data_IF_028621511900
#
_entry.id   IF_028621511900
#
_cell.length_a   1.000
_cell.length_b   1.000
_cell.length_c   1.000
_cell.angle_alpha   90.00
_cell.angle_beta   90.00
_cell.angle_gamma   90.00
#
_symmetry.space_group_name_H-M   'P 1'
#
loop_
_entity.id
_entity.type
_entity.pdbx_description
1 polymer ?
#
# COMPACT_ATOMS: atom_id res chain seq x y z
N UNK A 1 10.92 -24.32 8.89
CA UNK A 1 12.02 -24.20 8.93
C UNK A 1 12.54 -23.64 7.30
N UNK A 2 11.64 -23.44 6.47
CA UNK A 2 11.50 -22.70 5.27
C UNK A 2 11.85 -21.68 5.36
N UNK A 3 10.67 -20.73 6.28
CA UNK A 3 10.48 -19.27 6.93
C UNK A 3 11.90 -18.67 7.04
N UNK A 4 11.97 -19.54 8.03
CA UNK A 4 13.48 -19.10 8.60
C UNK A 4 14.99 -18.44 7.61
N UNK A 5 14.84 -19.30 5.92
CA UNK A 5 15.78 -19.53 5.20
C UNK A 5 15.62 -17.96 4.45
N UNK A 6 13.98 -17.44 3.77
CA UNK A 6 13.31 -16.58 3.13
C UNK A 6 13.86 -15.17 3.43
N UNK A 7 13.75 -15.25 4.89
CA UNK A 7 14.08 -13.87 6.07
C UNK A 7 15.07 -13.10 6.00
N UNK A 8 15.93 -14.44 5.69
CA UNK A 8 17.66 -13.91 5.71
C UNK A 8 18.37 -13.45 4.37
N UNK A 9 17.79 -13.36 3.42
CA UNK A 9 18.31 -12.68 2.20
C UNK A 9 17.29 -11.27 1.33
N UNK A 10 16.31 -11.28 2.30
CA UNK A 10 15.86 -9.98 1.50
C UNK A 10 16.20 -9.16 2.82
N UNK A 11 16.56 -7.73 2.52
CA UNK A 11 16.99 -6.54 3.27
C UNK A 11 15.69 -6.45 4.13
N UNK A 12 15.68 -6.23 5.26
CA UNK A 12 14.35 -6.15 5.96
C UNK A 12 13.19 -5.34 5.66
N UNK A 13 13.95 -3.81 4.81
CA UNK A 13 13.02 -2.92 4.77
C UNK A 13 12.33 -3.07 3.87
N UNK A 14 12.48 -4.09 2.24
CA UNK A 14 11.69 -4.66 1.23
C UNK A 14 10.89 -5.17 1.59
N UNK A 15 10.84 -6.24 2.67
CA UNK A 15 10.22 -7.06 3.09
C UNK A 15 8.67 -6.53 3.99
N UNK A 16 9.66 -5.08 4.99
CA UNK A 16 8.44 -4.22 5.40
C UNK A 16 7.23 -3.40 4.27
N UNK A 17 7.83 -2.99 3.35
CA UNK A 17 7.03 -2.02 2.16
C UNK A 17 6.26 -3.21 1.64
N UNK A 18 6.91 -4.56 0.64
CA UNK A 18 5.93 -5.77 0.48
C UNK A 18 4.45 -5.82 1.63
N UNK A 19 4.69 -5.59 2.87
CA UNK A 19 3.57 -5.64 3.78
C UNK A 19 3.11 -5.00 3.75
N UNK A 20 3.22 -3.67 3.92
CA UNK A 20 2.56 -2.95 3.58
C UNK A 20 1.72 -2.57 2.39
N UNK A 21 2.64 -2.68 1.16
CA UNK A 21 1.62 -2.49 0.16
C UNK A 21 0.49 -3.70 0.44
N UNK A 22 0.56 -4.90 0.74
CA UNK A 22 0.00 -5.84 0.38
C UNK A 22 -1.53 -5.93 1.47
N UNK A 23 -1.17 -5.05 2.79
CA UNK A 23 -1.92 -4.76 3.58
C UNK A 23 -3.12 -3.50 2.64
N UNK A 24 -2.64 -2.54 2.19
CA UNK A 24 -3.32 -1.50 1.89
C UNK A 24 -3.96 -2.48 0.38
N UNK A 25 -3.49 -2.57 -0.36
CA UNK A 25 -4.27 -3.59 -1.04
C UNK A 25 -5.59 -4.70 -0.93
N UNK A 26 -5.33 -5.01 0.25
CA UNK A 26 -6.62 -5.99 0.61
C UNK A 26 -7.31 -5.26 1.15
N UNK A 27 -7.30 -3.70 1.24
CA UNK A 27 -8.45 -2.80 1.84
C UNK A 27 -8.69 -2.12 0.70
N UNK A 28 -8.01 -2.20 -0.37
CA UNK A 28 -8.36 -1.77 -1.57
C UNK A 28 -9.59 -2.29 -2.12
N UNK A 29 -9.16 -4.16 -2.31
CA UNK A 29 -9.98 -5.08 -2.60
C UNK A 29 -11.37 -5.09 -1.81
N UNK A 30 -11.57 -4.94 -0.25
CA UNK A 30 -12.81 -4.95 0.27
C UNK A 30 -13.78 -3.82 -0.48
N UNK A 31 -13.11 -2.53 -0.85
CA UNK A 31 -13.53 -1.20 -0.91
C UNK A 31 -14.64 -1.62 -2.45
N UNK A 32 -13.61 -2.68 -3.61
CA UNK A 32 -14.00 -2.56 -4.35
C UNK A 32 -15.41 -3.54 -4.28
N UNK A 33 -14.83 -4.59 -3.94
CA UNK A 33 -16.24 -5.72 -3.58
C UNK A 33 -17.16 -5.34 -3.04
N UNK A 34 -17.37 -4.53 -1.80
CA UNK A 34 -18.20 -3.46 -1.53
C UNK A 34 -19.19 -2.95 -2.85
N UNK A 35 -18.08 -2.08 -2.94
CA UNK A 35 -19.06 -1.36 -4.18
C UNK A 35 -19.85 -2.10 -5.53
N UNK A 36 -18.74 -3.14 -5.78
CA UNK A 36 -19.43 -4.01 -6.83
C UNK A 36 -20.74 -4.92 -6.56
N UNK A 37 -20.87 -5.59 -5.06
CA UNK A 37 -21.76 -6.30 -5.40
C UNK A 37 -22.96 -5.49 -4.43
N UNK A 38 -22.56 -4.18 -4.01
CA UNK A 38 -23.67 -3.45 -3.18
C UNK A 38 -24.39 -2.81 -5.05
N UNK A 39 -23.58 -2.62 -5.37
CA UNK A 39 -24.66 -1.96 -6.70
C UNK A 39 -24.82 -3.00 -8.16
N UNK A 40 -24.56 -4.26 -7.59
CA UNK A 40 -24.60 -5.54 -8.26
C UNK A 40 -24.49 -5.30 -9.92
N UNK A 41 -24.02 -4.33 -10.03
CA UNK A 41 -22.84 -3.85 -11.63
C UNK A 41 -21.57 -3.65 -11.27
N UNK A 42 -20.73 -4.09 -12.58
CA UNK A 42 -19.19 -4.04 -12.88
C UNK A 42 -19.20 -2.83 -13.47
N UNK A 43 -18.58 -1.35 -13.83
CA UNK A 43 -18.36 -0.63 -13.81
C UNK A 43 -16.35 -0.35 -13.49
N UNK A 44 -15.96 -0.46 -15.45
CA UNK A 44 -14.61 -0.80 -15.24
C UNK A 44 -14.19 0.38 -14.82
N UNK A 45 -14.37 1.54 -15.48
CA UNK A 45 -14.56 2.98 -15.11
C UNK A 45 -14.29 3.63 -13.70
N UNK A 46 -15.43 3.43 -13.40
CA UNK A 46 -15.43 3.39 -11.71
C UNK A 46 -14.36 2.97 -10.58
N UNK A 47 -14.31 1.57 -10.97
CA UNK A 47 -13.41 0.57 -10.46
C UNK A 47 -11.96 1.20 -10.66
N UNK A 48 -11.62 2.00 -11.55
CA UNK A 48 -10.50 2.41 -11.90
C UNK A 48 -10.28 3.67 -11.20
N UNK A 49 -11.65 4.57 -10.98
CA UNK A 49 -11.67 5.66 -10.49
C UNK A 49 -11.04 5.84 -9.13
N UNK A 50 -11.38 4.68 -8.70
CA UNK A 50 -11.50 4.00 -6.95
C UNK A 50 -10.29 3.85 -6.78
N UNK A 51 -9.56 3.12 -7.83
CA UNK A 51 -8.05 2.70 -7.56
C UNK A 51 -6.92 3.68 -7.76
N UNK A 52 -7.14 4.12 -8.50
CA UNK A 52 -6.03 5.87 -8.97
C UNK A 52 -6.65 6.05 -7.86
N UNK A 53 -7.28 6.66 -6.71
CA UNK A 53 -7.60 7.63 -5.91
C UNK A 53 -7.57 7.02 -4.63
N UNK A 54 -7.42 5.64 -4.56
CA UNK A 54 -7.20 4.84 -3.12
C UNK A 54 -5.91 4.88 -3.21
N UNK A 55 -5.07 4.16 -4.37
CA UNK A 55 -3.54 4.20 -4.30
C UNK A 55 -2.59 5.72 -4.24
N UNK A 56 -3.07 6.41 -5.45
CA UNK A 56 -2.77 7.71 -5.02
C UNK A 56 -2.41 8.61 -3.54
N UNK A 57 -3.68 8.41 -3.02
CA UNK A 57 -3.34 8.34 -1.66
C UNK A 57 -2.63 8.41 -0.52
N UNK A 58 -2.56 6.31 -0.84
CA UNK A 58 -1.22 6.17 0.17
C UNK A 58 0.05 6.38 -0.18
N UNK A 59 -0.31 6.50 -1.84
CA UNK A 59 1.28 6.71 -2.34
C UNK A 59 1.47 8.46 -1.66
N UNK A 60 0.84 9.21 -1.97
CA UNK A 60 1.30 10.48 -1.28
C UNK A 60 1.47 10.24 0.51
N UNK A 61 0.43 9.56 0.97
CA UNK A 61 0.74 9.54 2.72
C UNK A 61 2.55 9.35 2.67
N UNK A 62 2.29 8.10 2.24
CA UNK A 62 3.99 7.37 1.89
C UNK A 62 5.05 8.43 1.87
N UNK A 63 4.89 8.90 0.24
CA UNK A 63 5.90 10.05 -0.03
C UNK A 63 6.35 10.91 1.50
N UNK A 64 4.78 11.62 1.91
CA UNK A 64 4.58 12.66 3.15
C UNK A 64 5.45 11.98 3.87
N UNK A 65 5.63 10.78 4.79
CA UNK A 65 6.05 10.35 5.61
C UNK A 65 7.38 9.83 5.51
N UNK A 66 8.03 9.53 4.27
CA UNK A 66 9.32 9.74 3.83
C UNK A 66 10.59 11.11 4.10
N UNK A 67 9.57 11.82 3.73
CA UNK A 67 9.49 13.63 3.44
C UNK A 67 10.30 13.81 4.94
N UNK A 68 9.48 13.74 5.52
CA UNK A 68 9.62 13.82 7.11
C UNK A 68 10.59 13.34 8.25
N UNK A 69 10.91 12.06 7.68
CA UNK A 69 11.38 11.35 8.34
C UNK A 69 12.65 11.46 7.33
N UNK A 70 13.01 11.57 6.56
CA UNK A 70 14.47 12.22 5.87
C UNK A 70 14.70 13.79 6.26
N UNK A 71 13.73 15.06 6.55
CA UNK A 71 13.94 16.04 7.27
C UNK A 71 14.43 15.80 8.62
N UNK A 72 13.75 15.20 9.34
CA UNK A 72 14.18 15.06 10.66
C UNK A 72 15.70 14.08 10.96
N UNK A 73 15.75 13.08 10.00
CA UNK A 73 17.65 12.64 10.27
C UNK A 73 18.57 13.75 9.64
N UNK A 74 18.38 14.39 9.04
CA UNK A 74 19.44 15.59 8.65
C UNK A 74 19.75 16.67 9.50
N UNK A 75 18.27 16.72 10.31
CA UNK A 75 18.23 17.98 11.32
C UNK A 75 19.22 17.44 12.80
N UNK A 76 19.64 15.80 12.55
CA UNK A 76 20.12 15.33 13.95
C UNK A 76 21.73 15.00 13.62
N UNK A 77 21.87 15.45 12.46
CA UNK A 77 23.74 15.26 11.94
C UNK A 77 23.85 16.97 11.72
#
# INVERSE_FOLDING_TARGET
MIETILMKKFSSWKLSLFFSFIAYSAVLFFIIVVDVFGRRDFDPLEVGLITVGYMGAVMTMLAIGFIVFKKRMNSRI
#
